data_IF_303831519128
#
_entry.id   IF_303831519128
#
_cell.length_a   1.000
_cell.length_b   1.000
_cell.length_c   1.000
_cell.angle_alpha   90.00
_cell.angle_beta   90.00
_cell.angle_gamma   90.00
#
_symmetry.space_group_name_H-M   'P 1'
#
loop_
_entity.id
_entity.type
_entity.pdbx_description
1 polymer ?
#
# COMPACT_ATOMS: atom_id res chain seq x y z
N UNK A 1 9.25 -12.76 -23.71
CA UNK A 1 9.72 -13.31 -22.39
C UNK A 1 10.02 -14.78 -22.48
N UNK A 2 11.39 -15.10 -21.99
CA UNK A 2 11.52 -16.38 -21.79
C UNK A 2 10.80 -17.47 -21.05
N UNK A 3 10.16 -18.83 -21.34
CA UNK A 3 10.20 -19.67 -20.01
C UNK A 3 10.94 -19.23 -18.34
N UNK A 4 12.27 -19.71 -18.68
CA UNK A 4 12.66 -19.38 -17.72
C UNK A 4 12.56 -18.31 -16.55
N UNK A 5 12.70 -16.92 -17.50
CA UNK A 5 11.88 -15.56 -16.91
C UNK A 5 10.71 -15.37 -16.20
N UNK A 6 9.48 -16.43 -16.91
CA UNK A 6 8.90 -16.15 -16.41
C UNK A 6 8.20 -17.07 -14.86
N UNK A 7 9.20 -18.03 -14.87
CA UNK A 7 9.47 -19.12 -14.13
C UNK A 7 10.32 -18.03 -12.62
N UNK A 8 11.38 -17.84 -13.18
CA UNK A 8 12.01 -16.97 -11.93
C UNK A 8 11.44 -15.49 -11.33
N UNK A 9 10.42 -15.15 -12.04
CA UNK A 9 9.73 -13.56 -11.72
C UNK A 9 8.18 -14.62 -11.05
N UNK A 10 7.75 -15.61 -10.94
CA UNK A 10 6.68 -16.23 -9.95
C UNK A 10 7.48 -16.44 -8.56
N UNK A 11 8.52 -17.30 -9.01
CA UNK A 11 9.20 -17.74 -7.96
C UNK A 11 9.87 -16.54 -6.99
N UNK A 12 10.18 -15.72 -7.41
CA UNK A 12 10.69 -13.94 -6.63
C UNK A 12 9.37 -13.13 -6.45
N UNK A 13 8.13 -13.25 -6.88
CA UNK A 13 7.00 -12.89 -6.63
C UNK A 13 6.36 -13.92 -5.04
N UNK A 14 6.52 -15.10 -5.32
CA UNK A 14 6.32 -16.15 -4.13
C UNK A 14 7.09 -15.44 -3.01
N UNK A 15 8.39 -15.48 -3.31
CA UNK A 15 9.49 -15.06 -2.03
C UNK A 15 9.13 -14.11 -1.51
N UNK A 16 8.62 -12.76 -2.15
CA UNK A 16 8.55 -11.55 -1.97
C UNK A 16 7.36 -11.45 -0.97
N UNK A 17 6.22 -12.21 -1.50
CA UNK A 17 4.84 -12.06 -0.63
C UNK A 17 4.94 -12.73 0.74
N UNK A 18 5.84 -13.96 0.87
CA UNK A 18 6.27 -14.72 1.97
C UNK A 18 6.89 -13.65 2.95
N UNK A 19 8.09 -13.10 1.99
CA UNK A 19 8.85 -12.62 3.19
C UNK A 19 7.95 -11.21 3.56
N UNK A 20 7.25 -10.45 3.03
CA UNK A 20 6.73 -9.04 3.30
C UNK A 20 5.42 -9.25 3.38
N UNK A 21 4.75 -9.60 3.40
CA UNK A 21 3.11 -9.71 2.82
C UNK A 21 2.61 -9.91 4.20
N UNK A 22 1.71 -8.12 4.93
CA UNK A 22 1.14 -8.58 5.86
C UNK A 22 0.73 -9.47 6.83
N UNK A 23 -0.07 -10.65 5.96
CA UNK A 23 -0.71 -11.89 6.64
C UNK A 23 -0.20 -13.04 6.28
N UNK A 24 0.60 -13.69 6.79
CA UNK A 24 1.37 -15.09 6.46
C UNK A 24 0.66 -15.76 6.32
N UNK A 25 -0.31 -16.57 6.29
CA UNK A 25 -1.14 -17.20 6.02
C UNK A 25 -1.43 -17.31 4.97
N UNK A 26 -1.91 -15.96 3.96
CA UNK A 26 -2.13 -15.93 3.18
C UNK A 26 -1.46 -15.80 2.27
N UNK A 27 0.39 -15.36 2.57
CA UNK A 27 1.30 -15.24 1.78
C UNK A 27 1.76 -17.26 1.63
N UNK A 28 1.11 -17.88 2.80
CA UNK A 28 1.45 -19.60 2.27
C UNK A 28 0.58 -19.87 0.99
N UNK A 29 -1.20 -19.74 1.31
CA UNK A 29 -1.77 -19.86 0.05
C UNK A 29 -1.08 -19.04 -1.14
N UNK A 30 -0.86 -18.45 -1.52
CA UNK A 30 -0.45 -17.63 -2.40
C UNK A 30 0.81 -18.84 -3.04
N UNK A 31 1.73 -19.10 -2.04
CA UNK A 31 3.52 -19.57 -2.66
C UNK A 31 2.43 -20.91 -3.46
N UNK A 32 1.42 -21.63 -2.63
CA UNK A 32 1.14 -22.73 -2.90
C UNK A 32 0.17 -22.56 -4.36
N UNK A 33 -0.43 -21.22 -4.33
CA UNK A 33 -1.13 -21.65 -5.74
C UNK A 33 -0.63 -21.07 -7.09
N UNK A 34 0.29 -20.44 -6.62
CA UNK A 34 1.20 -19.96 -7.88
C UNK A 34 2.12 -20.72 -8.34
N UNK A 35 2.71 -21.91 -6.94
CA UNK A 35 3.46 -23.38 -7.56
C UNK A 35 2.48 -24.25 -8.43
N UNK A 36 1.59 -24.35 -8.12
CA UNK A 36 0.21 -24.96 -8.59
C UNK A 36 0.42 -24.43 -9.89
N UNK A 37 -0.03 -22.99 -10.33
CA UNK A 37 -0.03 -22.35 -11.51
C UNK A 37 1.42 -23.07 -12.08
N UNK A 38 2.59 -22.39 -12.06
CA UNK A 38 3.95 -22.70 -12.31
C UNK A 38 3.78 -24.51 -12.94
N UNK A 39 3.45 -25.35 -12.04
CA UNK A 39 3.73 -26.90 -12.32
C UNK A 39 2.49 -27.49 -13.58
N UNK A 40 1.14 -26.72 -13.70
CA UNK A 40 0.26 -26.43 -14.53
C UNK A 40 0.50 -26.01 -16.24
N UNK A 41 1.69 -25.16 -15.74
CA UNK A 41 2.08 -24.87 -17.30
C UNK A 41 1.24 -23.47 -17.61
N UNK A 42 0.78 -22.94 -16.58
CA UNK A 42 -0.61 -21.88 -16.83
C UNK A 42 0.37 -20.67 -17.61
N UNK A 43 1.57 -20.07 -17.27
CA UNK A 43 2.09 -19.52 -17.40
C UNK A 43 2.67 -19.08 -19.00
N UNK A 44 2.80 -20.53 -20.23
CA UNK A 44 3.15 -20.90 -20.91
C UNK A 44 2.82 -19.93 -22.28
N UNK A 45 3.49 -19.80 -22.91
CA UNK A 45 2.61 -18.68 -24.31
C UNK A 45 2.43 -17.82 -23.92
N UNK A 46 2.57 -17.19 -22.64
CA UNK A 46 2.47 -15.53 -22.36
C UNK A 46 3.97 -14.63 -22.37
N UNK A 47 4.10 -14.42 -24.00
CA UNK A 47 5.60 -14.03 -24.33
C UNK A 47 5.28 -12.22 -24.40
N UNK A 48 4.35 -11.36 -24.12
CA UNK A 48 4.61 -9.97 -23.71
C UNK A 48 4.49 -9.75 -22.23
N UNK A 49 5.31 -9.25 -22.13
CA UNK A 49 5.55 -8.60 -20.51
C UNK A 49 4.70 -8.27 -19.77
N UNK A 50 3.98 -7.32 -20.10
CA UNK A 50 2.72 -6.85 -19.74
C UNK A 50 1.50 -7.40 -19.18
N UNK A 51 0.86 -8.00 -20.17
CA UNK A 51 0.22 -9.16 -20.49
C UNK A 51 0.32 -10.26 -18.85
N UNK A 52 1.61 -10.69 -18.91
CA UNK A 52 2.28 -11.58 -18.04
C UNK A 52 2.03 -10.87 -16.42
N UNK A 53 2.31 -9.69 -16.62
CA UNK A 53 2.45 -8.88 -14.91
C UNK A 53 0.87 -9.00 -15.05
N UNK A 54 -0.08 -8.52 -15.73
CA UNK A 54 -1.69 -8.55 -15.62
C UNK A 54 -1.78 -9.64 -15.25
N UNK A 55 -1.18 -10.83 -15.55
CA UNK A 55 -1.78 -12.07 -15.15
C UNK A 55 -1.49 -12.55 -14.26
N UNK A 56 -0.05 -12.33 -13.66
CA UNK A 56 0.45 -12.68 -12.26
C UNK A 56 -0.31 -12.37 -11.31
N UNK A 57 -0.35 -10.19 -11.52
CA UNK A 57 -1.40 -9.72 -10.69
C UNK A 57 -2.67 -10.64 -10.35
N UNK A 58 -3.57 -10.79 -11.48
CA UNK A 58 -4.69 -11.06 -11.27
C UNK A 58 -4.93 -12.42 -10.07
N UNK A 59 -4.14 -13.55 -10.57
CA UNK A 59 -3.23 -14.90 -9.94
C UNK A 59 -3.10 -14.21 -8.36
N UNK A 60 -2.76 -13.48 -8.44
CA UNK A 60 -2.41 -13.03 -6.87
C UNK A 60 -3.38 -12.33 -6.48
N UNK A 61 -4.12 -11.53 -6.67
CA UNK A 61 -5.36 -11.03 -6.32
C UNK A 61 -6.60 -12.37 -6.21
N UNK A 62 -6.62 -13.17 -7.18
CA UNK A 62 -7.91 -13.88 -6.66
C UNK A 62 -7.31 -14.79 -5.10
N UNK A 63 -5.97 -15.09 -4.57
CA UNK A 63 -6.13 -15.46 -3.37
C UNK A 63 -5.86 -14.46 -2.32
N UNK A 64 -5.19 -13.14 -2.57
CA UNK A 64 -5.20 -12.06 -1.31
C UNK A 64 -6.30 -11.34 -1.26
N UNK A 65 -7.15 -11.22 -2.24
CA UNK A 65 -8.29 -10.43 -2.71
C UNK A 65 -7.89 -9.02 -2.01
N UNK A 66 -6.76 -8.53 -2.09
CA UNK A 66 -6.08 -7.19 -1.98
C UNK A 66 -5.92 -6.42 -3.09
N UNK A 67 -6.54 -5.58 -3.80
CA UNK A 67 -6.32 -4.57 -4.75
C UNK A 67 -5.00 -4.20 -5.06
N UNK A 68 -4.55 -3.61 -3.64
CA UNK A 68 -2.91 -3.15 -4.21
C UNK A 68 -1.92 -4.00 -4.32
N UNK A 69 -1.78 -5.30 -3.99
CA UNK A 69 -1.28 -6.16 -4.38
C UNK A 69 -1.38 -6.30 -6.20
N UNK A 70 -0.14 -6.15 -6.48
CA UNK A 70 -0.34 -6.01 -8.45
C UNK A 70 1.36 -6.30 -8.96
N UNK A 71 1.70 -6.58 -9.68
CA UNK A 71 2.60 -6.26 -10.78
C UNK A 71 3.13 -5.84 -11.44
N UNK A 72 3.89 -4.85 -12.00
CA UNK A 72 4.19 -4.01 -13.11
C UNK A 72 5.36 -4.46 -13.83
N UNK A 73 4.85 -4.39 -14.83
CA UNK A 73 6.24 -4.26 -16.05
C UNK A 73 6.82 -2.77 -15.69
N UNK A 74 8.13 -2.87 -15.92
CA UNK A 74 8.98 -1.74 -16.89
C UNK A 74 9.96 -2.55 -17.68
N UNK A 75 9.94 -1.51 -18.58
CA UNK A 75 10.94 -1.46 -19.84
C UNK A 75 12.53 -1.17 -19.25
N UNK A 76 12.32 0.28 -18.57
CA UNK A 76 13.93 0.24 -17.83
C UNK A 76 13.96 -0.18 -16.55
N UNK A 77 15.15 -0.71 -16.36
CA UNK A 77 15.56 -1.34 -14.90
C UNK A 77 15.20 -0.70 -14.08
N UNK A 78 14.37 -0.75 -12.83
CA UNK A 78 14.08 -0.64 -11.96
C UNK A 78 15.51 -0.10 -11.06
N UNK A 79 15.78 1.07 -10.30
CA UNK A 79 16.60 1.24 -9.48
C UNK A 79 16.97 -0.11 -8.21
N UNK A 80 17.94 -0.37 -7.92
CA UNK A 80 18.22 -1.50 -6.55
C UNK A 80 17.39 -1.16 -5.51
N UNK A 81 16.51 -2.26 -4.48
CA UNK A 81 16.19 -1.55 -3.33
C UNK A 81 17.11 -0.82 -2.96
N UNK A 82 16.42 0.37 -1.97
CA UNK A 82 16.69 1.33 -1.19
C UNK A 82 17.74 1.75 -1.64
N UNK A 83 17.82 2.11 -3.32
CA UNK A 83 18.36 3.46 -4.03
C UNK A 83 17.26 4.84 -3.75
N UNK A 84 16.50 4.33 -3.64
CA UNK A 84 15.19 5.63 -3.26
C UNK A 84 14.94 5.98 -1.82
N UNK A 85 15.49 5.33 -1.08
CA UNK A 85 16.27 5.90 0.15
C UNK A 85 17.25 6.63 0.95
N UNK A 86 17.04 7.38 -0.35
CA UNK A 86 18.46 9.19 0.12
C UNK A 86 17.21 9.52 1.08
N UNK A 87 18.05 10.15 2.39
CA UNK A 87 16.95 10.52 3.31
C UNK A 87 16.48 11.85 2.69
N UNK A 88 15.39 12.16 2.60
CA UNK A 88 15.32 13.18 2.04
C UNK A 88 15.94 14.47 2.60
N UNK A 89 16.28 15.64 1.51
CA UNK A 89 16.68 16.50 1.52
C UNK A 89 16.11 17.67 2.26
N UNK A 90 16.83 18.31 3.26
CA UNK A 90 16.43 19.15 4.33
C UNK A 90 15.06 20.67 3.25
N UNK A 91 15.29 20.18 2.17
CA UNK A 91 14.68 21.54 1.26
C UNK A 91 13.40 20.45 1.23
N UNK A 92 13.55 19.16 0.92
CA UNK A 92 12.40 18.08 0.74
C UNK A 92 11.25 18.50 1.87
N UNK A 93 11.84 18.19 2.48
CA UNK A 93 11.40 18.19 3.99
C UNK A 93 10.88 19.42 4.21
N UNK A 94 11.14 20.29 4.00
CA UNK A 94 10.44 21.61 4.29
C UNK A 94 9.63 21.87 3.44
N UNK A 95 9.20 21.71 2.15
CA UNK A 95 8.66 21.68 0.81
C UNK A 95 7.69 20.29 1.21
N UNK A 96 8.05 19.82 1.17
CA UNK A 96 6.13 18.38 2.55
C UNK A 96 5.89 18.92 3.47
N UNK A 97 6.33 19.09 4.32
CA UNK A 97 5.78 20.16 6.05
C UNK A 97 4.84 21.34 5.12
N UNK A 98 5.41 22.42 4.16
CA UNK A 98 4.28 23.46 3.92
C UNK A 98 3.15 22.72 3.10
N UNK A 99 3.30 21.82 2.45
CA UNK A 99 2.44 21.47 1.58
C UNK A 99 1.44 20.92 2.70
N UNK A 100 2.10 19.84 3.06
CA UNK A 100 1.38 19.05 4.17
C UNK A 100 0.06 19.78 4.97
N UNK A 101 0.67 21.05 5.55
CA UNK A 101 0.36 22.55 6.31
C UNK A 101 -0.64 22.94 5.93
N UNK A 102 -0.74 22.74 4.45
CA UNK A 102 -1.79 24.04 3.31
C UNK A 102 -2.97 23.00 3.83
N UNK A 103 -3.43 21.55 3.84
CA UNK A 103 -4.25 20.84 4.07
C UNK A 103 -4.89 20.28 5.33
N UNK A 104 -3.89 20.88 6.28
CA UNK A 104 -3.48 20.31 7.55
C UNK A 104 -3.80 19.00 8.28
N UNK A 105 -2.79 18.34 7.29
CA UNK A 105 -2.12 17.01 7.73
C UNK A 105 -2.99 15.88 7.86
N UNK A 106 -4.01 16.80 6.49
CA UNK A 106 -5.43 15.89 6.14
C UNK A 106 -6.64 15.79 7.45
N UNK A 107 -6.38 16.27 8.09
CA UNK A 107 -7.62 16.58 9.35
C UNK A 107 -8.25 17.87 8.39
N UNK A 108 -9.55 17.82 8.07
CA UNK A 108 -10.29 18.19 7.62
C UNK A 108 -11.44 19.12 8.59
N UNK A 109 -12.20 18.12 9.46
CA UNK A 109 -12.82 18.62 10.24
C UNK A 109 -12.96 18.06 11.71
N UNK A 110 -12.79 18.55 12.53
CA UNK A 110 -13.37 18.31 14.14
C UNK A 110 -14.08 18.44 14.62
N UNK A 111 -15.12 18.01 15.43
CA UNK A 111 -16.48 18.82 15.84
C UNK A 111 -16.78 17.43 17.11
N UNK A 112 -18.02 17.70 17.95
CA UNK A 112 -18.48 17.21 19.04
C UNK A 112 -20.00 17.52 18.45
N UNK A 113 -21.11 16.26 17.90
CA UNK A 113 -21.64 16.15 17.68
C UNK A 113 -22.90 16.02 18.97
N UNK A 114 -24.10 16.30 18.50
CA UNK A 114 -25.29 15.62 19.75
C UNK A 114 -25.20 14.13 20.35
N UNK A 115 -25.21 13.73 21.92
CA UNK A 115 -25.43 12.62 22.56
C UNK A 115 -23.60 12.81 22.52
N UNK A 116 -22.94 13.47 22.47
CA UNK A 116 -21.61 13.10 23.11
C UNK A 116 -20.76 12.74 22.13
N UNK A 117 -21.28 12.27 20.88
CA UNK A 117 -20.27 11.87 19.72
C UNK A 117 -19.47 12.59 19.16
N UNK A 118 -18.07 12.24 18.96
CA UNK A 118 -16.51 12.85 18.30
C UNK A 118 -16.76 12.85 17.08
N UNK A 119 -16.48 13.56 16.13
CA UNK A 119 -16.40 13.19 14.95
C UNK A 119 -15.23 13.66 14.20
N UNK A 120 -14.42 13.05 13.71
CA UNK A 120 -13.08 13.56 12.60
C UNK A 120 -13.44 12.83 11.32
N UNK A 121 -13.29 14.16 9.88
CA UNK A 121 -13.48 14.13 9.07
C UNK A 121 -11.76 14.07 8.33
N UNK A 122 -11.41 13.01 8.14
CA UNK A 122 -9.69 12.89 8.06
C UNK A 122 -8.95 12.22 6.46
N UNK A 123 -8.86 13.34 5.68
CA UNK A 123 -8.73 12.77 4.22
C UNK A 123 -7.43 12.52 3.82
N UNK A 124 -6.56 12.19 4.59
CA UNK A 124 -5.08 11.86 4.10
C UNK A 124 -4.72 11.43 5.27
N UNK A 125 -3.22 10.74 4.86
CA UNK A 125 -2.48 10.01 6.19
C UNK A 125 -1.17 10.60 5.58
N UNK A 126 -0.75 11.74 6.41
CA UNK A 126 0.74 11.97 6.06
C UNK A 126 1.63 11.44 6.97
N UNK A 127 2.90 11.59 6.63
CA UNK A 127 3.87 11.29 7.47
C UNK A 127 3.71 11.79 8.69
N UNK A 128 3.83 10.48 10.03
CA UNK A 128 3.46 10.51 11.28
C UNK A 128 4.39 11.98 11.92
N UNK A 129 5.93 11.85 11.64
CA UNK A 129 6.84 12.76 12.08
C UNK A 129 6.43 14.20 11.90
N UNK A 130 5.57 14.51 10.78
CA UNK A 130 5.06 15.82 10.64
C UNK A 130 3.22 16.10 10.95
N UNK A 131 2.66 15.29 10.93
CA UNK A 131 1.44 15.17 11.17
C UNK A 131 0.96 15.32 12.62
N UNK A 132 2.03 14.44 13.46
CA UNK A 132 1.81 13.95 14.79
C UNK A 132 1.11 15.15 15.73
N UNK A 133 1.52 16.77 15.48
CA UNK A 133 0.83 17.48 16.45
C UNK A 133 -0.78 17.61 15.89
N UNK A 134 -1.15 18.01 14.78
CA UNK A 134 -2.56 18.10 14.32
C UNK A 134 -3.56 17.02 14.54
N UNK A 135 -3.10 15.93 14.36
CA UNK A 135 -3.82 14.60 14.84
C UNK A 135 -3.99 14.42 16.78
N UNK A 136 -2.99 14.97 17.01
CA UNK A 136 -2.86 14.74 18.36
C UNK A 136 -4.07 15.79 19.14
N UNK A 137 -3.90 16.81 18.34
CA UNK A 137 -4.95 18.24 18.74
C UNK A 137 -6.33 17.57 18.67
N UNK A 138 -6.13 16.80 17.14
CA UNK A 138 -8.11 16.41 16.60
C UNK A 138 -8.28 15.54 17.83
N UNK A 139 -7.39 14.57 18.16
CA UNK A 139 -7.87 13.04 18.89
C UNK A 139 -8.07 13.97 20.81
N UNK A 140 -7.50 15.00 20.77
CA UNK A 140 -7.61 15.88 22.11
C UNK A 140 -8.62 16.59 22.25
N UNK A 141 -9.09 17.28 21.32
CA UNK A 141 -10.42 17.75 21.14
C UNK A 141 -11.79 16.93 21.47
N UNK A 142 -11.21 15.70 21.33
CA UNK A 142 -13.16 14.77 21.24
C UNK A 142 -12.71 13.38 22.53
N UNK A 143 -11.73 13.68 23.28
CA UNK A 143 -10.96 12.41 23.93
C UNK A 143 -11.95 12.65 24.77
N UNK A 144 -12.74 13.32 25.46
CA UNK A 144 -14.01 13.09 26.23
C UNK A 144 -15.65 12.96 26.21
N UNK A 145 -15.57 12.12 24.63
CA UNK A 145 -16.98 12.10 23.80
C UNK A 145 -16.71 10.14 24.22
N UNK A 146 -18.48 10.39 24.10
CA UNK A 146 -18.35 8.95 24.72
C UNK A 146 -18.36 7.63 23.50
N UNK A 147 -18.43 8.33 21.92
CA UNK A 147 -18.22 7.65 21.43
C UNK A 147 -17.40 8.43 19.75
N UNK A 148 -16.98 7.70 19.20
CA UNK A 148 -16.01 8.49 17.80
C UNK A 148 -16.13 8.29 16.78
N UNK A 149 -16.48 8.84 15.77
CA UNK A 149 -17.06 8.30 14.14
C UNK A 149 -15.49 9.30 13.48
N UNK A 150 -14.75 8.56 12.86
CA UNK A 150 -13.68 8.60 11.83
C UNK A 150 -13.94 8.34 10.55
N UNK A 151 -14.46 9.61 10.03
CA UNK A 151 -15.20 9.51 8.14
C UNK A 151 -13.94 9.75 7.41
N UNK A 152 -13.49 8.62 6.73
CA UNK A 152 -12.60 8.41 5.84
C UNK A 152 -13.22 8.13 4.63
N UNK A 153 -14.50 8.47 4.55
CA UNK A 153 -15.19 8.58 2.80
C UNK A 153 -14.46 9.16 1.86
N UNK A 154 -13.69 10.47 1.97
CA UNK A 154 -12.96 11.42 1.16
C UNK A 154 -11.52 11.46 1.71
N UNK A 155 -11.14 10.04 1.75
CA UNK A 155 -9.74 9.60 2.02
C UNK A 155 -8.91 8.86 0.64
#
# INVERSE_FOLDING_TARGET
MTPALRTQVVENAIREMSARYVFPDIAMKVAVALGDKLRAKAYDGIDDPVLFAERLTADLREVTHDLHVRVRYSAEPLPPPGADDETPSPEQIAAYRRESAAHNFGVERVERLPLNVGYIDLRGFDDIEVAAPAITAAMTLVAHTDALIVDLRAN
#
